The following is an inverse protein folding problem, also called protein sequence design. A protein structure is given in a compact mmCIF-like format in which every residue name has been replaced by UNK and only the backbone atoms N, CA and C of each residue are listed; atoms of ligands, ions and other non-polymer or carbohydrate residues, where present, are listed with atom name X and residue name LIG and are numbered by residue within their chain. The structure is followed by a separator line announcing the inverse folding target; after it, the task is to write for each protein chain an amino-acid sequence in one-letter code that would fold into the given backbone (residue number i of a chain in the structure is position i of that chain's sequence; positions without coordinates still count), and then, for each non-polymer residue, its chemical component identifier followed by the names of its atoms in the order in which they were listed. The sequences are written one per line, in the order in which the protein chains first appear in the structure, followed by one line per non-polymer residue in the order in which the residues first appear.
data_IF_380775866740
#
_entry.id   IF_380775866740
#
_cell.length_a   1.000
_cell.length_b   1.000
_cell.length_c   1.000
_cell.angle_alpha   90.00
_cell.angle_beta   90.00
_cell.angle_gamma   90.00
#
_symmetry.space_group_name_H-M   'P 1'
#
loop_
_entity.id
_entity.type
_entity.pdbx_description
1 polymer ?
#
# COMPACT_ATOMS: atom_id res chain seq x y z
N UNK A 1 1.13 -24.86 -14.13
CA UNK A 1 1.04 -23.89 -14.17
C UNK A 1 -0.32 -23.00 -12.92
N UNK A 2 -0.18 -22.31 -12.23
CA UNK A 2 -0.98 -21.32 -11.44
C UNK A 2 -1.74 -20.55 -12.22
N UNK A 3 -2.66 -20.05 -12.80
CA UNK A 3 -3.10 -19.78 -13.35
C UNK A 3 -3.40 -18.38 -13.07
N UNK A 4 -3.34 -17.59 -13.76
CA UNK A 4 -3.28 -15.79 -13.69
C UNK A 4 -3.96 -14.86 -12.91
N UNK A 5 -5.19 -16.09 -12.79
CA UNK A 5 -6.26 -15.30 -12.23
C UNK A 5 -5.62 -15.78 -10.27
N UNK A 6 -5.20 -16.46 -10.03
CA UNK A 6 -3.62 -16.54 -8.69
C UNK A 6 -3.40 -15.83 -7.94
N UNK A 7 -2.83 -14.32 -8.82
CA UNK A 7 -2.27 -13.05 -8.30
C UNK A 7 -2.79 -11.97 -8.00
N UNK A 8 -4.47 -12.15 -8.82
CA UNK A 8 -5.13 -10.84 -8.67
C UNK A 8 -5.63 -10.40 -7.43
N UNK A 9 -6.25 -11.54 -6.63
CA UNK A 9 -6.81 -11.44 -5.36
C UNK A 9 -5.68 -10.96 -4.43
N UNK A 10 -4.33 -11.72 -4.00
CA UNK A 10 -3.76 -11.26 -2.89
C UNK A 10 -2.92 -9.84 -3.22
N UNK A 11 -2.95 -9.38 -4.71
CA UNK A 11 -2.57 -7.87 -5.15
C UNK A 11 -3.70 -6.97 -4.55
N UNK A 12 -5.06 -6.95 -5.15
CA UNK A 12 -6.23 -6.24 -4.53
C UNK A 12 -6.20 -5.99 -3.29
N UNK A 13 -6.19 -7.14 -2.28
CA UNK A 13 -6.25 -7.06 -1.08
C UNK A 13 -4.91 -6.35 -0.35
N UNK A 14 -3.95 -6.67 -1.19
CA UNK A 14 -2.62 -6.35 -0.34
C UNK A 14 -2.34 -4.67 -0.50
N UNK A 15 -3.00 -4.18 -2.39
CA UNK A 15 -3.02 -2.99 -2.56
C UNK A 15 -3.82 -1.63 -1.45
N UNK A 16 -5.42 -2.32 -1.43
CA UNK A 16 -6.30 -2.22 -0.55
C UNK A 16 -5.73 -1.52 0.64
N UNK A 17 -5.26 -2.53 1.67
CA UNK A 17 -4.48 -2.31 2.66
C UNK A 17 -3.07 -1.58 2.89
N UNK A 18 -1.92 -1.61 1.69
CA UNK A 18 -1.66 -0.35 2.12
C UNK A 18 -1.85 0.82 1.50
N UNK A 19 -3.01 0.94 0.56
CA UNK A 19 -3.32 2.41 0.39
C UNK A 19 -3.93 3.01 2.09
N UNK A 20 -4.48 2.14 2.68
CA UNK A 20 -4.62 2.36 4.11
C UNK A 20 -3.91 2.40 4.79
N UNK A 21 -3.10 1.66 4.94
CA UNK A 21 -1.79 2.09 5.92
C UNK A 21 -1.52 3.60 5.64
N UNK A 22 -1.03 4.16 4.53
CA UNK A 22 -0.60 5.15 4.06
C UNK A 22 -1.47 6.36 4.42
N UNK A 23 -2.99 6.08 4.18
CA UNK A 23 -3.96 7.17 4.40
C UNK A 23 -3.81 7.66 5.78
N UNK A 24 -3.40 6.58 6.64
CA UNK A 24 -3.22 6.72 8.06
C UNK A 24 -2.22 7.24 8.37
N UNK A 25 -1.04 6.98 7.68
CA UNK A 25 -0.11 7.95 7.82
C UNK A 25 -0.37 10.01 7.09
N UNK A 26 -0.99 9.72 6.16
CA UNK A 26 -1.21 10.82 6.01
C UNK A 26 -2.06 11.83 6.91
N UNK A 27 -2.69 10.75 7.40
CA UNK A 27 -3.79 11.56 8.48
C UNK A 27 -2.83 11.83 9.72
N UNK A 28 -2.07 11.37 10.00
CA UNK A 28 -1.01 11.37 11.48
C UNK A 28 -0.46 12.68 10.85
N UNK A 29 0.18 12.96 9.92
CA UNK A 29 0.92 14.05 9.25
C UNK A 29 0.50 14.89 9.01
N UNK A 30 -1.31 15.43 8.86
CA UNK A 30 -2.13 16.44 8.42
C UNK A 30 -1.93 16.65 7.26
N UNK A 31 -1.63 16.09 6.22
CA UNK A 31 -1.05 16.36 4.48
C UNK A 31 -2.83 15.53 3.92
N UNK A 32 -3.41 14.64 4.55
CA UNK A 32 -4.49 14.09 4.00
C UNK A 32 -5.58 14.58 4.97
N UNK A 33 -6.42 15.37 4.87
CA UNK A 33 -7.49 15.56 6.11
C UNK A 33 -9.02 15.42 5.23
N UNK A 34 -9.85 14.41 5.12
CA UNK A 34 -10.78 14.03 4.79
C UNK A 34 -11.92 15.35 5.69
N UNK A 35 -12.81 16.08 4.85
CA UNK A 35 -13.17 16.98 5.57
C UNK A 35 -14.55 17.15 6.34
N UNK A 36 -14.89 15.30 6.51
CA UNK A 36 -15.65 15.31 7.16
C UNK A 36 -14.58 14.63 8.74
N UNK A 37 -13.14 14.27 8.72
CA UNK A 37 -13.01 14.22 9.77
C UNK A 37 -11.79 15.69 10.66
N UNK A 38 -11.87 16.58 9.94
CA UNK A 38 -10.98 17.68 9.95
C UNK A 38 -11.40 18.13 11.34
N UNK A 39 -12.90 18.17 11.57
CA UNK A 39 -13.29 18.60 13.16
C UNK A 39 -12.43 17.50 14.42
N UNK A 40 -12.18 16.72 14.25
CA UNK A 40 -11.21 15.50 14.93
C UNK A 40 -9.87 16.09 14.88
N UNK A 41 -9.33 16.25 13.95
CA UNK A 41 -8.22 16.51 13.91
C UNK A 41 -7.86 18.22 14.66
N UNK A 42 -8.50 18.80 14.46
CA UNK A 42 -8.23 19.99 14.91
C UNK A 42 -8.38 19.75 16.44
N UNK A 43 -9.35 19.07 17.06
CA UNK A 43 -9.88 19.26 18.75
C UNK A 43 -8.77 18.20 19.38
N UNK A 44 -7.47 17.54 18.62
CA UNK A 44 -7.30 16.31 19.17
C UNK A 44 -6.04 16.62 18.98
N UNK A 45 -5.10 16.22 20.42
CA UNK A 45 -3.43 16.00 20.17
C UNK A 45 -3.31 15.21 19.73
N UNK A 46 -1.95 15.07 19.06
CA UNK A 46 -1.00 14.76 17.98
C UNK A 46 -1.11 12.89 18.57
N UNK A 47 -0.76 12.77 19.63
CA UNK A 47 -1.02 11.23 20.25
C UNK A 47 -2.35 10.58 20.41
N UNK A 48 -3.45 11.10 20.42
CA UNK A 48 -4.67 10.91 20.36
C UNK A 48 -5.05 10.83 18.60
N UNK A 49 -4.60 11.72 17.78
CA UNK A 49 -4.38 11.39 16.31
C UNK A 49 -3.92 9.94 16.14
N UNK A 50 -2.62 9.43 16.33
CA UNK A 50 -1.49 8.33 16.44
C UNK A 50 -2.77 7.49 16.82
N UNK A 51 -3.23 7.10 17.56
CA UNK A 51 -4.19 5.94 18.44
C UNK A 51 -4.89 5.73 17.45
N UNK A 52 -5.91 6.79 17.17
CA UNK A 52 -7.21 6.77 15.88
C UNK A 52 -6.88 6.28 14.58
N UNK A 53 -5.78 6.82 14.33
CA UNK A 53 -5.22 6.40 12.88
C UNK A 53 -4.18 4.59 12.77
N UNK A 54 -3.98 4.25 14.27
CA UNK A 54 -3.40 2.84 14.21
C UNK A 54 -4.80 2.18 14.57
N UNK A 55 -6.03 2.32 15.29
CA UNK A 55 -6.86 1.33 15.50
C UNK A 55 -7.59 1.88 14.65
N UNK A 56 -7.80 2.78 13.46
CA UNK A 56 -8.88 2.71 12.68
C UNK A 56 -9.02 2.33 11.14
N UNK A 57 -7.11 2.65 10.93
CA UNK A 57 -6.88 2.32 9.47
C UNK A 57 -5.85 1.34 9.59
N UNK A 58 -4.65 1.66 10.38
CA UNK A 58 -3.16 0.86 10.27
C UNK A 58 -3.54 -0.94 10.70
N UNK A 59 -4.58 -1.11 11.72
CA UNK A 59 -4.29 -2.65 12.73
C UNK A 59 -5.40 -3.28 11.19
N UNK A 60 -6.45 -2.38 10.86
CA UNK A 60 -7.24 -3.20 10.01
C UNK A 60 -6.61 -3.63 8.65
N UNK A 61 -5.79 -2.76 8.08
CA UNK A 61 -4.86 -3.02 7.13
C UNK A 61 -3.76 -4.03 7.64
N UNK A 62 -2.96 -4.46 8.47
CA UNK A 62 -2.02 -5.08 9.00
C UNK A 62 -2.79 -6.80 9.08
N UNK A 63 -4.49 -6.44 9.68
CA UNK A 63 -5.43 -8.10 9.58
C UNK A 63 -5.54 -8.30 7.82
N UNK A 64 -5.70 -7.78 6.93
CA UNK A 64 -5.76 -7.95 5.64
C UNK A 64 -4.28 -8.15 4.70
N UNK A 65 -3.54 -7.67 5.34
CA UNK A 65 -2.27 -8.40 4.80
C UNK A 65 -1.64 -9.60 5.72
N UNK A 66 -2.17 -9.83 6.72
CA UNK A 66 -2.24 -11.20 7.52
C UNK A 66 -2.91 -12.20 7.08
N UNK A 67 -4.11 -11.63 6.55
CA UNK A 67 -5.21 -12.80 5.43
C UNK A 67 -4.57 -12.68 4.27
N UNK A 68 -3.50 -12.34 3.72
CA UNK A 68 -2.74 -12.61 2.22
C UNK A 68 -1.99 -13.84 2.43
N UNK A 69 -0.99 -13.38 4.02
CA UNK A 69 0.08 -14.32 4.49
C UNK A 69 -0.34 -16.10 4.02
N UNK A 70 -1.79 -16.05 5.27
CA UNK A 70 -2.20 -16.77 5.61
C UNK A 70 -2.91 -17.97 4.03
N UNK A 71 -3.22 -17.33 3.34
CA UNK A 71 -4.07 -18.14 2.33
C UNK A 71 -3.40 -17.95 1.15
N UNK A 72 -2.10 -17.05 1.21
CA UNK A 72 -1.71 -17.34 -0.58
C UNK A 72 0.11 -17.75 0.11
N UNK A 73 0.46 -18.14 -1.26
CA UNK A 73 2.10 -18.83 -0.92
C UNK A 73 2.76 -17.09 -0.57
N UNK A 74 3.47 -17.27 0.13
CA UNK A 74 4.58 -16.38 1.09
C UNK A 74 5.37 -15.80 -0.07
N UNK A 75 5.73 -16.27 -1.65
CA UNK A 75 6.27 -15.94 -2.46
C UNK A 75 5.34 -14.56 -3.36
N UNK A 76 4.17 -15.45 -3.48
CA UNK A 76 3.24 -14.55 -4.10
C UNK A 76 2.36 -13.26 -3.16
N UNK A 77 2.54 -13.22 -1.58
CA UNK A 77 1.67 -12.48 -0.92
C UNK A 77 3.15 -11.33 -1.05
N UNK A 78 4.45 -11.68 -0.61
CA UNK A 78 5.69 -10.94 -0.55
C UNK A 78 5.74 -10.35 -1.87
N UNK A 79 6.10 -10.57 -3.39
CA UNK A 79 5.87 -9.86 -4.38
C UNK A 79 4.47 -8.76 -4.44
N UNK A 80 3.07 -9.45 -4.31
CA UNK A 80 1.75 -8.52 -4.71
C UNK A 80 2.27 -6.89 -3.62
N UNK A 81 2.73 -7.23 -2.55
CA UNK A 81 2.71 -6.18 -1.56
C UNK A 81 3.74 -5.40 -1.46
N UNK A 82 4.87 -5.63 -1.72
CA UNK A 82 6.40 -4.75 -2.71
C UNK A 82 5.89 -3.95 -3.86
N UNK A 83 4.83 -4.57 -5.14
CA UNK A 83 4.32 -4.26 -6.28
C UNK A 83 3.33 -3.02 -5.31
N UNK A 84 2.18 -3.46 -4.69
CA UNK A 84 1.68 -2.24 -3.80
C UNK A 84 2.15 -1.22 -3.62
N UNK A 85 2.74 -1.72 -2.47
CA UNK A 85 3.50 -0.66 -1.88
C UNK A 85 4.13 0.63 -2.62
N UNK A 86 5.21 0.19 -3.63
CA UNK A 86 5.49 0.47 -5.09
C UNK A 86 4.58 1.59 -5.79
N UNK A 87 4.01 1.47 -6.19
CA UNK A 87 2.43 1.80 -6.75
C UNK A 87 1.63 3.11 -5.96
N UNK A 88 1.64 2.63 -4.67
CA UNK A 88 0.62 3.35 -3.76
C UNK A 88 1.93 4.84 -3.40
N UNK A 89 2.87 4.25 -2.95
CA UNK A 89 4.03 5.80 -2.46
C UNK A 89 4.50 6.80 -3.78
N UNK A 90 4.45 5.87 -4.92
CA UNK A 90 4.16 6.41 -6.52
C UNK A 90 2.95 7.27 -6.23
N UNK A 91 1.77 6.96 -5.84
CA UNK A 91 0.88 7.88 -5.96
C UNK A 91 0.78 9.19 -5.15
N UNK A 92 1.04 8.76 -4.01
CA UNK A 92 0.82 10.26 -2.60
C UNK A 92 2.30 11.08 -3.38
N UNK A 93 3.44 10.30 -3.99
CA UNK A 93 4.62 11.40 -4.47
C UNK A 93 3.75 11.99 -5.35
N UNK A 94 2.90 12.05 -5.96
CA UNK A 94 2.43 12.50 -7.36
C UNK A 94 1.18 13.26 -6.49
N UNK A 95 0.33 12.82 -5.94
CA UNK A 95 -0.67 13.34 -4.94
C UNK A 95 -0.40 14.74 -4.17
N UNK A 96 0.40 14.52 -3.28
CA UNK A 96 0.84 15.27 -2.22
C UNK A 96 2.00 15.90 -2.70
N UNK A 97 3.20 15.41 -2.92
CA UNK A 97 4.35 16.00 -2.64
C UNK A 97 4.39 16.80 -4.29
N UNK A 98 3.26 16.39 -5.45
CA UNK A 98 3.15 17.30 -6.34
C UNK A 98 4.69 16.84 -7.64
N UNK A 99 4.87 15.69 -7.47
CA UNK A 99 6.20 15.25 -8.06
C UNK A 99 6.01 15.46 -9.30
N UNK A 100 6.59 16.06 -10.38
CA UNK A 100 6.31 15.41 -11.70
C UNK A 100 6.47 14.14 -12.25
N UNK A 101 6.10 13.28 -12.80
CA UNK A 101 6.38 12.32 -13.27
C UNK A 101 7.21 12.42 -14.23
N UNK A 102 8.26 12.16 -14.46
CA UNK A 102 9.75 12.02 -15.05
C UNK A 102 9.57 10.70 -15.59
N UNK A 103 10.33 10.47 -16.92
CA UNK A 103 10.84 9.40 -17.25
C UNK A 103 11.46 8.31 -16.64
N UNK A 104 12.54 8.58 -15.52
CA UNK A 104 13.15 8.18 -14.34
C UNK A 104 12.67 6.89 -13.66
N UNK A 105 11.48 8.45 -13.27
CA UNK A 105 10.22 7.15 -11.79
C UNK A 105 9.48 6.35 -12.95
N UNK A 106 8.72 6.85 -14.44
CA UNK A 106 8.31 5.42 -14.61
C UNK A 106 9.18 4.31 -15.19
N UNK A 107 10.61 4.16 -15.66
CA UNK A 107 11.35 3.43 -16.04
C UNK A 107 11.72 2.56 -14.52
N UNK A 108 12.22 3.32 -13.40
CA UNK A 108 11.91 2.35 -11.91
C UNK A 108 10.99 1.65 -11.77
N UNK A 109 9.56 2.17 -11.62
CA UNK A 109 8.07 1.24 -11.71
C UNK A 109 8.29 0.60 -12.92
N UNK A 110 8.30 0.25 -13.89
CA UNK A 110 8.15 -0.87 -14.67
C UNK A 110 9.64 -1.70 -14.30
N UNK A 111 10.76 -1.22 -13.85
CA UNK A 111 12.07 -2.22 -13.60
C UNK A 111 11.64 -2.69 -12.44
N UNK A 112 10.92 -2.08 -11.19
CA UNK A 112 10.48 -3.07 -9.85
C UNK A 112 9.56 -3.88 -10.43
N UNK A 113 8.17 -3.49 -11.23
CA UNK A 113 7.52 -4.76 -11.69
C UNK A 113 7.83 -5.98 -12.10
N UNK A 114 8.87 -5.57 -13.22
CA UNK A 114 9.45 -6.84 -14.13
C UNK A 114 10.61 -7.40 -12.98
N UNK A 115 10.67 -6.99 -12.22
CA UNK A 115 12.00 -7.92 -11.18
C UNK A 115 11.40 -8.77 -10.35
N UNK A 116 9.78 -8.32 -9.90
CA UNK A 116 9.18 -8.93 -9.17
C UNK A 116 8.22 -10.42 -9.92
N UNK A 117 8.12 -10.08 -11.49
CA UNK A 117 7.04 -11.07 -12.10
C UNK A 117 8.26 -11.54 -12.54
N UNK A 118 9.50 -11.38 -12.51
CA UNK A 118 11.22 -12.31 -12.97
C UNK A 118 11.19 -13.35 -11.57
N UNK A 119 10.71 -13.03 -10.12
CA UNK A 119 10.93 -13.55 -9.16
C UNK A 119 9.79 -14.42 -8.95
N UNK A 120 8.77 -13.91 -9.22
CA UNK A 120 7.44 -15.07 -9.32
C UNK A 120 7.61 -16.38 -10.27
N UNK A 121 7.93 -15.86 -11.64
CA UNK A 121 8.00 -16.79 -12.44
C UNK A 121 9.28 -17.85 -12.15
N UNK A 122 10.68 -17.59 -11.46
CA UNK A 122 11.30 -18.31 -11.30
C UNK A 122 11.42 -19.35 -9.87
N UNK A 123 10.23 -18.70 -9.03
CA UNK A 123 9.50 -19.08 -7.73
C UNK A 123 9.05 -20.40 -8.12
N UNK A 124 8.12 -20.35 -9.67
CA UNK A 124 6.92 -21.61 -10.04
C UNK A 124 8.06 -22.21 -10.67
N UNK A 125 9.04 -22.67 -10.72
CA UNK A 125 9.83 -23.72 -11.66
C UNK A 125 10.39 -24.76 -10.44
#
# INVERSE_FOLDING_TARGET
MLPITNYLIPFAINFFATGIVYAGILFISGQFLPVQLATIYTTTNSLTRTAIAVLLLTAPANLLISYVYKNFPASIAGVTNIISVVIILTIIAVLIDNIRINTTIIISLVLAISACSFLLLNLTR
#
